data_IF_430926806045
#
_entry.id   IF_430926806045
#
_cell.length_a   1.000
_cell.length_b   1.000
_cell.length_c   1.000
_cell.angle_alpha   90.00
_cell.angle_beta   90.00
_cell.angle_gamma   90.00
#
_symmetry.space_group_name_H-M   'P 1'
#
loop_
_entity.id
_entity.type
_entity.pdbx_description
1 polymer ?
#
# COMPACT_ATOMS: atom_id res chain seq x y z
N UNK A 1 19.25 -66.05 29.12
CA UNK A 1 19.14 -65.48 27.50
C UNK A 1 17.92 -64.20 27.34
N UNK A 2 19.35 -62.99 26.66
CA UNK A 2 19.08 -61.89 26.80
C UNK A 2 18.36 -61.61 25.51
N UNK A 3 17.34 -61.01 25.21
CA UNK A 3 16.11 -60.70 23.95
C UNK A 3 16.52 -59.12 23.95
N UNK A 4 17.60 -59.05 22.80
CA UNK A 4 18.32 -58.05 22.07
C UNK A 4 17.00 -57.23 21.34
N UNK A 5 16.15 -55.92 22.29
CA UNK A 5 14.98 -55.46 21.19
C UNK A 5 15.69 -54.84 19.96
N UNK A 6 16.01 -55.08 18.73
CA UNK A 6 16.16 -54.32 17.91
C UNK A 6 15.00 -53.04 17.39
N UNK A 7 15.93 -51.91 18.17
CA UNK A 7 15.02 -50.77 17.68
C UNK A 7 15.74 -50.02 16.77
N UNK A 8 16.40 -50.21 15.83
CA UNK A 8 16.90 -49.87 14.65
C UNK A 8 16.54 -49.46 13.49
N UNK A 9 15.38 -49.80 12.81
CA UNK A 9 14.43 -49.77 11.83
C UNK A 9 13.83 -48.12 11.74
N UNK A 10 13.30 -47.85 13.53
CA UNK A 10 12.93 -46.55 13.22
C UNK A 10 13.59 -45.70 13.25
N UNK A 11 14.97 -45.46 13.92
CA UNK A 11 16.04 -44.52 14.05
C UNK A 11 16.46 -44.27 12.26
N UNK A 12 16.67 -45.00 11.43
CA UNK A 12 17.26 -44.81 10.35
C UNK A 12 15.79 -44.51 9.61
N UNK A 13 14.66 -44.91 9.73
CA UNK A 13 13.40 -44.04 9.17
C UNK A 13 13.46 -42.46 9.60
N UNK A 14 13.64 -42.36 10.74
CA UNK A 14 13.32 -40.97 11.20
C UNK A 14 14.60 -39.87 10.60
N UNK A 15 15.80 -40.56 10.74
CA UNK A 15 17.08 -39.75 9.93
C UNK A 15 17.05 -39.78 8.62
N UNK A 16 16.14 -40.71 7.44
CA UNK A 16 15.58 -40.86 6.37
C UNK A 16 14.75 -39.59 5.86
N UNK A 17 13.99 -39.48 7.06
CA UNK A 17 12.71 -38.51 7.15
C UNK A 17 13.40 -36.97 7.55
N UNK A 18 14.21 -36.76 7.85
CA UNK A 18 15.20 -35.27 8.54
C UNK A 18 15.91 -35.14 7.56
N UNK A 19 16.33 -36.34 6.80
CA UNK A 19 17.60 -35.69 5.87
C UNK A 19 16.48 -34.96 4.17
N UNK A 20 15.52 -35.63 4.46
CA UNK A 20 14.40 -35.41 3.11
C UNK A 20 13.73 -33.89 3.62
N UNK A 21 13.87 -33.54 4.92
CA UNK A 21 13.54 -32.06 5.27
C UNK A 21 14.75 -31.05 4.72
N UNK A 22 15.28 -31.40 3.55
CA UNK A 22 16.66 -30.60 2.98
C UNK A 22 16.27 -29.16 3.13
N UNK A 23 16.29 -28.48 4.08
CA UNK A 23 15.89 -26.85 3.91
C UNK A 23 16.45 -26.40 2.69
N UNK A 24 16.18 -26.79 1.71
CA UNK A 24 15.86 -25.72 0.69
C UNK A 24 15.42 -24.28 1.30
N UNK A 25 16.56 -23.62 1.91
CA UNK A 25 16.82 -22.46 2.46
C UNK A 25 16.67 -21.79 1.14
N UNK A 26 14.85 -21.26 1.21
CA UNK A 26 14.31 -20.30 -0.18
C UNK A 26 15.73 -18.88 -0.09
N UNK A 27 16.57 -18.98 -0.80
CA UNK A 27 17.15 -17.43 -0.65
C UNK A 27 16.75 -17.06 -1.30
N UNK A 28 15.87 -16.10 -0.44
CA UNK A 28 15.08 -15.38 -1.19
C UNK A 28 15.85 -14.11 -1.56
N UNK A 29 16.46 -13.72 -2.68
CA UNK A 29 17.66 -12.94 -3.08
C UNK A 29 16.60 -11.91 -3.34
N UNK A 30 16.97 -10.41 -2.31
CA UNK A 30 15.97 -9.05 -1.85
C UNK A 30 16.66 -8.12 -3.65
N UNK A 31 16.05 -7.83 -4.54
CA UNK A 31 16.18 -7.66 -5.26
C UNK A 31 16.52 -6.03 -5.08
N UNK A 32 16.88 -5.21 -5.72
CA UNK A 32 16.86 -3.59 -4.91
C UNK A 32 15.17 -3.29 -5.62
N UNK A 33 14.63 -3.45 -6.23
CA UNK A 33 13.20 -3.46 -6.36
C UNK A 33 12.37 -3.67 -4.95
N UNK A 34 12.84 -4.80 -4.25
CA UNK A 34 12.28 -5.20 -2.83
C UNK A 34 12.70 -4.52 -1.71
N UNK A 35 13.73 -3.40 -2.03
CA UNK A 35 14.73 -2.27 -1.02
C UNK A 35 13.70 -1.53 -1.37
N UNK A 36 13.29 -0.64 -2.23
CA UNK A 36 12.38 0.60 -2.65
C UNK A 36 10.93 0.31 -2.49
N UNK A 37 10.64 -1.13 -2.22
CA UNK A 37 8.88 -1.00 -1.79
C UNK A 37 9.32 -1.27 -0.54
N UNK A 38 10.01 -1.80 0.00
CA UNK A 38 9.95 -1.77 1.59
C UNK A 38 10.32 -0.16 2.11
N UNK A 39 10.98 0.63 1.43
CA UNK A 39 11.12 1.64 2.07
C UNK A 39 9.78 3.04 1.80
N UNK A 40 9.51 2.46 0.79
CA UNK A 40 8.06 3.36 0.51
C UNK A 40 6.92 2.94 1.18
N UNK A 41 7.01 1.30 1.62
CA UNK A 41 5.91 1.04 2.48
C UNK A 41 6.15 1.38 3.81
N UNK A 42 7.26 1.76 4.47
CA UNK A 42 7.47 2.06 5.62
C UNK A 42 7.03 3.71 5.92
N UNK A 43 7.33 4.35 4.68
CA UNK A 43 6.95 5.58 4.72
C UNK A 43 5.79 6.03 4.46
N UNK A 44 4.83 4.99 4.45
CA UNK A 44 3.46 5.13 3.84
C UNK A 44 2.83 4.91 5.17
N UNK A 45 3.60 3.89 6.09
CA UNK A 45 3.24 3.21 7.03
C UNK A 45 3.58 4.29 8.43
N UNK A 46 4.64 4.79 8.37
CA UNK A 46 5.05 5.81 9.20
C UNK A 46 3.69 6.82 8.93
N UNK A 47 3.32 7.49 8.00
CA UNK A 47 2.17 8.57 7.14
C UNK A 47 0.94 7.71 7.95
N UNK A 48 0.51 6.78 8.42
CA UNK A 48 -0.31 6.30 8.69
C UNK A 48 -0.51 6.47 9.84
N UNK A 49 0.83 6.42 10.66
CA UNK A 49 0.99 6.48 12.38
C UNK A 49 0.77 8.03 12.77
N UNK A 50 1.45 8.54 11.54
CA UNK A 50 1.01 10.09 11.80
C UNK A 50 -0.59 10.95 11.71
N UNK A 51 -0.98 10.04 10.85
CA UNK A 51 -2.47 10.44 10.46
C UNK A 51 -3.43 9.74 12.05
N UNK A 52 -2.83 8.66 12.55
CA UNK A 52 -3.56 8.03 13.58
C UNK A 52 -3.78 9.06 14.60
N UNK A 53 -2.63 9.96 14.85
CA UNK A 53 -2.59 10.64 16.13
C UNK A 53 -3.38 11.98 15.73
N UNK A 54 -4.27 12.17 14.70
CA UNK A 54 -5.08 13.26 14.26
C UNK A 54 -6.02 12.87 14.81
N UNK A 55 -6.67 13.56 15.50
CA UNK A 55 -8.00 13.22 15.86
C UNK A 55 -8.95 13.52 14.77
N UNK A 56 -10.10 12.59 14.44
CA UNK A 56 -10.46 12.62 13.15
C UNK A 56 -11.75 13.44 13.37
N UNK A 57 -12.47 14.55 12.56
CA UNK A 57 -13.69 14.97 12.91
C UNK A 57 -14.76 14.49 13.15
N UNK A 58 -14.75 13.44 11.64
CA UNK A 58 -15.77 12.35 12.22
C UNK A 58 -15.52 10.83 12.22
N UNK A 59 -16.15 10.10 13.18
CA UNK A 59 -15.74 8.74 13.11
C UNK A 59 -15.68 8.25 12.12
N UNK A 60 -14.75 7.51 11.07
CA UNK A 60 -14.03 6.46 10.27
C UNK A 60 -13.63 7.65 8.85
N UNK A 61 -13.40 9.21 8.83
CA UNK A 61 -13.03 9.38 8.20
C UNK A 61 -11.69 10.31 8.38
N UNK A 62 -10.49 9.44 7.82
CA UNK A 62 -9.29 9.66 8.14
C UNK A 62 -8.65 10.92 6.49
N UNK A 63 -8.08 11.56 7.01
CA UNK A 63 -7.33 12.50 5.56
C UNK A 63 -6.43 11.54 4.70
N UNK A 64 -6.19 10.22 5.25
CA UNK A 64 -5.52 9.76 3.79
C UNK A 64 -4.01 9.91 3.43
N UNK A 65 -3.56 10.47 4.21
CA UNK A 65 -2.13 11.14 3.68
C UNK A 65 -1.39 10.04 3.34
N UNK A 66 -1.36 8.53 3.99
CA UNK A 66 -0.49 7.25 3.23
C UNK A 66 -0.82 7.55 1.32
N UNK A 67 -2.01 7.29 1.12
CA UNK A 67 -2.26 7.72 -0.20
C UNK A 67 -1.09 8.40 -1.24
N UNK A 68 -0.93 9.63 0.03
CA UNK A 68 -0.01 10.13 -1.48
C UNK A 68 1.17 9.42 -1.75
N UNK A 69 1.75 8.58 -0.73
CA UNK A 69 3.07 7.84 -1.03
C UNK A 69 2.41 6.78 -2.62
N UNK A 70 1.34 6.51 -2.38
CA UNK A 70 0.96 5.64 -3.20
C UNK A 70 0.64 6.12 -4.72
N UNK A 71 0.50 7.33 -4.72
CA UNK A 71 0.41 8.64 -5.80
C UNK A 71 1.68 8.66 -6.17
N UNK A 72 2.39 8.80 -5.77
CA UNK A 72 4.15 9.13 -5.94
C UNK A 72 4.14 8.14 -6.24
N UNK A 73 4.61 6.89 -5.77
CA UNK A 73 5.08 5.70 -5.74
C UNK A 73 4.19 4.69 -7.30
N UNK A 74 3.06 5.39 -7.86
CA UNK A 74 2.37 5.15 -9.31
C UNK A 74 3.03 5.75 -10.43
N UNK A 75 3.32 7.16 -9.92
CA UNK A 75 3.77 7.84 -10.82
C UNK A 75 5.01 7.70 -11.53
N UNK A 76 6.37 6.88 -10.31
CA UNK A 76 7.44 6.71 -10.58
C UNK A 76 7.92 5.39 -10.95
N UNK A 77 7.40 4.73 -10.84
CA UNK A 77 7.47 3.49 -10.32
C UNK A 77 6.73 2.42 -10.75
N UNK A 78 5.42 2.75 -11.00
CA UNK A 78 4.50 1.89 -12.19
C UNK A 78 3.49 1.51 -11.07
N UNK A 79 2.54 0.91 -11.34
CA UNK A 79 1.29 -0.10 -10.54
C UNK A 79 1.41 -0.91 -10.02
N UNK A 80 2.80 -1.81 -10.42
CA UNK A 80 3.08 -3.08 -9.75
C UNK A 80 3.51 -2.84 -8.41
N UNK A 81 4.53 -1.91 -8.22
CA UNK A 81 5.33 -1.08 -7.08
C UNK A 81 4.25 -0.48 -5.79
N UNK A 82 3.64 0.61 -6.91
CA UNK A 82 2.24 1.03 -5.93
C UNK A 82 1.28 -0.11 -5.49
N UNK A 83 0.76 -1.03 -6.01
CA UNK A 83 0.22 -1.71 -5.48
C UNK A 83 0.68 -2.77 -4.36
N UNK A 84 2.42 -3.40 -4.38
CA UNK A 84 2.73 -3.70 -3.12
C UNK A 84 2.37 -3.16 -2.01
N UNK A 85 3.06 -1.69 -2.54
CA UNK A 85 3.41 -0.97 -1.38
C UNK A 85 2.22 -0.43 -0.49
N UNK A 86 1.08 -0.20 -0.92
CA UNK A 86 -0.74 0.10 -0.67
C UNK A 86 -0.91 -1.57 0.21
N UNK A 87 -0.75 -2.68 -0.44
CA UNK A 87 -1.45 -3.52 0.30
C UNK A 87 -0.23 -3.64 1.52
N UNK A 88 1.26 -3.69 1.61
CA UNK A 88 1.99 -3.47 2.40
C UNK A 88 1.78 -2.75 3.53
N UNK A 89 1.54 -1.66 3.71
CA UNK A 89 1.10 -0.69 4.27
C UNK A 89 -0.43 -0.70 4.86
N UNK A 90 -1.40 -1.51 4.63
CA UNK A 90 -2.29 -1.81 5.13
C UNK A 90 -2.31 -3.06 6.26
N UNK A 91 -1.61 -4.62 5.44
CA UNK A 91 -1.20 -5.31 6.57
C UNK A 91 -0.18 -5.06 7.79
N UNK A 92 1.09 -4.05 7.54
CA UNK A 92 1.97 -3.82 8.43
C UNK A 92 1.01 -3.34 9.06
N UNK A 93 0.20 -1.84 8.99
CA UNK A 93 -0.45 -1.00 9.90
C UNK A 93 -1.81 -2.06 10.88
N UNK A 94 -2.30 -3.21 10.36
CA UNK A 94 -3.33 -3.67 10.93
C UNK A 94 -2.68 -4.86 11.92
N UNK A 95 -1.51 -5.15 12.13
CA UNK A 95 -0.51 -5.83 12.79
C UNK A 95 0.03 -4.60 13.75
N UNK A 96 0.27 -3.78 13.30
CA UNK A 96 0.84 -2.81 14.32
C UNK A 96 -0.17 -1.91 15.33
N UNK A 97 -1.49 -1.51 15.24
CA UNK A 97 -2.28 -1.39 15.69
C UNK A 97 -3.08 -2.47 16.46
N UNK A 98 -2.67 -3.55 16.13
CA UNK A 98 -3.61 -5.07 16.72
C UNK A 98 -4.56 -4.58 16.42
N UNK A 99 -5.32 -4.60 14.72
CA UNK A 99 -6.29 -4.58 14.02
C UNK A 99 -6.47 -5.72 12.94
N UNK A 100 -5.27 -6.49 13.11
CA UNK A 100 -5.50 -7.92 12.19
C UNK A 100 -6.63 -8.31 12.12
N UNK A 101 -7.30 -8.75 10.95
CA UNK A 101 -8.65 -9.57 11.26
C UNK A 101 -10.11 -8.85 11.92
N UNK A 102 -10.16 -7.57 11.85
CA UNK A 102 -11.11 -7.15 12.54
C UNK A 102 -11.58 -6.26 11.57
N UNK A 103 -13.19 -6.10 11.17
CA UNK A 103 -13.96 -5.30 10.63
C UNK A 103 -13.29 -4.06 10.02
N UNK A 104 -12.21 -3.18 11.13
CA UNK A 104 -11.23 -1.92 10.40
C UNK A 104 -10.13 -2.55 9.34
N UNK A 105 -10.19 -3.97 9.42
CA UNK A 105 -8.67 -4.25 8.62
C UNK A 105 -9.66 -4.33 7.64
N UNK A 106 -10.85 -5.59 7.01
CA UNK A 106 -11.50 -5.43 5.68
C UNK A 106 -11.65 -3.93 5.14
N UNK A 107 -12.52 -3.21 5.82
CA UNK A 107 -12.84 -1.33 5.31
C UNK A 107 -11.24 -1.35 4.98
N UNK A 108 -10.20 -1.06 5.22
CA UNK A 108 -9.08 -0.67 4.89
C UNK A 108 -8.42 -1.47 3.48
N UNK A 109 -8.39 -2.72 3.94
CA UNK A 109 -8.27 -3.47 2.97
C UNK A 109 -8.89 -3.26 1.35
N UNK A 110 -10.50 -3.52 1.39
CA UNK A 110 -11.20 -3.22 0.35
C UNK A 110 -11.15 -1.92 0.02
N UNK A 111 -11.29 -0.24 0.82
CA UNK A 111 -10.85 0.46 0.04
C UNK A 111 -9.40 0.83 -0.80
N UNK A 112 -8.61 0.13 -0.18
CA UNK A 112 -7.21 0.03 -1.00
C UNK A 112 -7.42 -0.57 -2.20
N UNK A 113 -7.95 -1.96 -2.55
CA UNK A 113 -7.90 -2.60 -3.34
C UNK A 113 -9.03 -2.36 -4.58
N UNK A 114 -10.49 -1.17 -4.25
CA UNK A 114 -10.58 -0.89 -5.15
C UNK A 114 -10.37 0.51 -5.81
N UNK A 115 -9.54 1.23 -4.42
CA UNK A 115 -8.43 2.35 -5.12
C UNK A 115 -7.66 1.88 -5.87
N UNK A 116 -6.90 1.06 -6.00
CA UNK A 116 -5.85 0.53 -6.73
C UNK A 116 -6.28 -0.42 -8.36
N UNK A 117 -7.97 -0.91 -8.14
CA UNK A 117 -8.14 -1.30 -9.22
C UNK A 117 -8.58 -0.10 -10.39
N UNK A 118 -9.40 1.01 -9.56
CA UNK A 118 -9.30 2.20 -10.26
C UNK A 118 -8.36 2.86 -10.46
N UNK A 119 -7.01 3.30 -10.31
CA UNK A 119 -6.04 3.41 -10.43
C UNK A 119 -5.18 2.52 -11.80
N UNK A 120 -5.50 1.51 -11.70
CA UNK A 120 -4.71 0.73 -12.41
C UNK A 120 -5.35 0.59 -14.37
N UNK A 121 -6.74 1.26 -13.87
CA UNK A 121 -7.99 1.78 -15.10
C UNK A 121 -7.65 2.78 -15.56
N UNK A 122 -7.26 3.86 -14.41
CA UNK A 122 -6.91 4.85 -15.04
C UNK A 122 -5.81 5.21 -15.35
N UNK A 123 -4.66 4.22 -15.67
CA UNK A 123 -3.26 4.45 -16.31
C UNK A 123 -3.64 4.51 -17.89
N UNK A 124 -4.86 3.63 -17.92
CA UNK A 124 -5.02 3.59 -19.79
C UNK A 124 -5.67 4.76 -20.37
N UNK A 125 -6.55 5.97 -19.69
CA UNK A 125 -6.51 7.08 -19.79
C UNK A 125 -5.53 8.06 -20.46
N UNK A 126 -5.79 8.53 -21.57
CA UNK A 126 -4.74 10.01 -21.85
C UNK A 126 -4.61 10.88 -20.74
N UNK A 127 -3.35 11.43 -20.08
CA UNK A 127 -2.90 11.88 -19.27
C UNK A 127 -3.48 13.21 -19.24
N UNK A 128 -3.50 13.92 -20.86
CA UNK A 128 -4.13 15.10 -20.93
C UNK A 128 -5.68 15.32 -20.21
N UNK A 129 -6.72 14.57 -19.99
CA UNK A 129 -7.54 14.37 -19.15
C UNK A 129 -7.11 13.79 -17.67
N UNK A 130 -6.30 12.79 -17.11
CA UNK A 130 -6.10 12.25 -15.84
C UNK A 130 -4.68 12.65 -15.46
N UNK A 131 -4.70 14.01 -14.95
CA UNK A 131 -3.68 14.53 -14.45
C UNK A 131 -3.31 13.58 -12.90
N UNK A 132 -2.41 13.89 -11.99
CA UNK A 132 -2.36 13.38 -10.86
C UNK A 132 -3.16 13.69 -9.60
N UNK A 133 -4.01 15.05 -9.81
CA UNK A 133 -4.84 15.27 -8.83
C UNK A 133 -6.16 14.47 -8.93
N UNK A 134 -6.67 14.44 -10.34
CA UNK A 134 -7.76 13.75 -11.02
C UNK A 134 -7.80 11.93 -10.09
N UNK A 135 -6.78 11.31 -10.43
CA UNK A 135 -6.40 10.04 -9.93
C UNK A 135 -6.57 9.86 -8.74
N UNK A 136 -5.96 11.11 -7.74
CA UNK A 136 -6.34 11.30 -6.22
C UNK A 136 -7.55 11.30 -6.05
N UNK A 137 -8.56 12.24 -6.44
CA UNK A 137 -9.55 12.18 -6.43
C UNK A 137 -10.73 10.80 -7.02
N UNK A 138 -10.48 10.08 -8.30
CA UNK A 138 -11.05 8.92 -8.29
C UNK A 138 -10.35 7.73 -7.42
N UNK A 139 -9.17 7.40 -6.43
CA UNK A 139 -8.62 6.70 -5.97
C UNK A 139 -9.70 6.70 -4.43
N UNK A 140 -9.55 8.06 -3.59
CA UNK A 140 -10.62 8.49 -2.93
C UNK A 140 -11.76 8.02 -3.02
N UNK A 141 -12.63 8.17 -3.92
CA UNK A 141 -14.12 8.27 -4.26
C UNK A 141 -13.60 6.22 -4.24
N UNK A 142 -12.89 5.35 -5.02
CA UNK A 142 -12.80 4.20 -4.96
C UNK A 142 -12.73 3.55 -3.74
N UNK A 143 -12.06 4.36 -2.50
CA UNK A 143 -11.41 4.05 -1.51
C UNK A 143 -12.70 3.96 -0.22
N UNK A 144 -13.33 5.01 -0.29
CA UNK A 144 -14.53 5.31 0.09
C UNK A 144 -15.75 4.24 -0.26
N UNK A 145 -15.88 3.87 -1.77
CA UNK A 145 -16.92 3.20 -2.48
C UNK A 145 -16.36 2.08 -1.85
N UNK A 146 -14.96 1.36 -2.02
CA UNK A 146 -14.96 0.08 -0.99
C UNK A 146 -15.36 -0.39 0.13
N UNK A 147 -15.11 0.48 1.05
CA UNK A 147 -15.37 1.09 2.45
C UNK A 147 -17.41 0.91 2.86
N UNK A 148 -17.66 1.55 2.08
CA UNK A 148 -19.07 1.73 2.33
C UNK A 148 -19.77 0.44 1.70
N UNK A 149 -18.96 -0.93 0.50
CA UNK A 149 -19.49 -2.03 0.41
C UNK A 149 -19.24 -2.97 1.32
N UNK A 150 -18.34 -2.65 2.18
CA UNK A 150 -18.18 -3.83 3.13
C UNK A 150 -19.24 -3.63 4.11
N UNK A 151 -18.76 -2.07 4.45
CA UNK A 151 -20.08 -1.87 5.44
C UNK A 151 -21.60 -2.33 5.48
N UNK A 152 -22.08 -2.25 4.02
CA UNK A 152 -23.48 -2.44 3.61
C UNK A 152 -23.55 -3.90 3.51
N UNK A 153 -22.37 -4.72 2.88
CA UNK A 153 -22.49 -6.15 2.97
C UNK A 153 -22.47 -6.94 4.29
N UNK A 154 -21.73 -6.42 5.01
CA UNK A 154 -21.00 -7.33 6.35
C UNK A 154 -21.25 -6.95 7.67
N UNK A 155 -21.42 -5.55 7.76
CA UNK A 155 -21.41 -4.60 8.89
C UNK A 155 -22.89 -4.65 9.36
N UNK A 156 -23.79 -3.48 8.74
CA UNK A 156 -24.87 -3.08 8.80
C UNK A 156 -25.27 -3.19 7.42
N UNK A 157 -26.11 -4.62 6.91
CA UNK A 157 -27.12 -4.23 5.67
C UNK A 157 -28.45 -3.87 6.11
N UNK A 158 -28.17 -2.30 6.16
CA UNK A 158 -29.89 -0.74 6.02
C UNK A 158 -29.36 -0.16 5.44
N UNK A 159 -30.26 0.22 4.99
CA UNK A 159 -30.48 1.43 3.85
C UNK A 159 -30.08 2.28 3.99
N UNK A 160 -30.38 2.91 5.77
CA UNK A 160 -29.98 4.12 5.83
C UNK A 160 -28.46 3.88 6.17
N UNK A 161 -27.50 3.26 5.48
CA UNK A 161 -25.98 3.99 5.22
C UNK A 161 -25.96 4.48 4.10
N UNK A 162 -27.45 4.52 3.32
CA UNK A 162 -27.01 5.86 1.82
C UNK A 162 -27.43 7.38 2.29
N UNK A 163 -27.10 7.22 3.69
CA UNK A 163 -27.22 9.22 4.19
C UNK A 163 -26.06 9.39 4.64
N UNK A 164 -25.21 8.63 4.66
CA UNK A 164 -23.37 8.49 5.11
C UNK A 164 -22.85 9.21 3.47
N UNK A 165 -23.46 8.75 2.47
CA UNK A 165 -22.60 8.62 1.28
C UNK A 165 -22.63 10.06 0.77
N UNK A 166 -22.97 11.14 0.88
CA UNK A 166 -22.94 12.78 0.49
C UNK A 166 -21.79 13.01 1.34
N UNK A 167 -21.92 12.82 2.73
CA UNK A 167 -20.64 12.91 4.00
C UNK A 167 -19.30 12.34 3.58
N UNK A 168 -19.36 11.03 3.44
CA UNK A 168 -18.02 10.59 2.90
C UNK A 168 -17.81 11.04 0.96
N UNK A 169 -18.46 10.96 0.54
CA UNK A 169 -18.43 11.56 -0.86
C UNK A 169 -17.10 13.19 -0.63
N UNK A 170 -17.99 13.95 -0.15
CA UNK A 170 -17.29 15.60 0.14
C UNK A 170 -16.04 14.82 1.05
N UNK A 171 -16.09 14.35 1.96
CA UNK A 171 -14.53 13.88 2.62
C UNK A 171 -13.59 13.66 1.80
N UNK A 172 -13.78 12.19 0.77
CA UNK A 172 -13.05 11.57 -0.61
C UNK A 172 -13.26 13.13 -1.51
N UNK A 173 -13.88 13.63 -2.17
CA UNK A 173 -13.25 15.01 -2.40
C UNK A 173 -12.24 15.85 -2.03
N UNK A 174 -12.65 16.32 -0.81
CA UNK A 174 -11.70 17.29 -0.24
C UNK A 174 -10.57 16.57 -0.10
N UNK A 175 -10.24 15.72 0.84
CA UNK A 175 -9.15 14.73 0.93
C UNK A 175 -8.18 14.50 -0.12
N UNK A 176 -9.15 13.95 -1.40
CA UNK A 176 -8.78 13.58 -2.31
C UNK A 176 -8.09 14.43 -3.52
N UNK A 177 -8.69 15.93 -3.28
CA UNK A 177 -8.23 17.22 -3.80
C UNK A 177 -6.62 17.46 -3.10
N UNK A 178 -7.05 17.40 -2.00
CA UNK A 178 -5.71 18.34 -1.12
C UNK A 178 -4.28 16.88 -1.29
N UNK A 179 -4.84 15.72 -1.27
CA UNK A 179 -3.69 14.61 -1.32
C UNK A 179 -3.01 14.50 -2.76
N UNK A 180 -4.43 14.62 -3.79
CA UNK A 180 -3.64 15.17 -5.29
C UNK A 180 -2.59 16.07 -5.53
N UNK A 181 -3.00 17.61 -5.02
CA UNK A 181 -2.11 18.62 -4.86
C UNK A 181 -0.76 18.31 -4.54
N UNK A 182 -0.70 17.87 -3.11
CA UNK A 182 0.06 17.51 -2.47
C UNK A 182 1.43 16.49 -3.08
N UNK A 183 0.56 15.23 -3.92
CA UNK A 183 1.89 14.97 -4.45
C UNK A 183 2.26 14.91 -6.04
N UNK A 184 1.14 15.94 -6.57
CA UNK A 184 1.79 16.87 -7.89
C UNK A 184 3.16 17.66 -7.38
N UNK A 185 2.99 18.42 -6.61
CA UNK A 185 4.01 19.23 -5.97
C UNK A 185 5.17 18.62 -5.37
N UNK A 186 4.78 17.65 -5.22
CA UNK A 186 6.54 16.39 -4.70
C UNK A 186 6.98 16.43 -5.76
N UNK A 187 6.03 16.22 -6.63
CA UNK A 187 6.55 15.44 -8.29
C UNK A 187 6.91 16.52 -8.92
N UNK A 188 6.54 17.61 -9.10
CA UNK A 188 7.18 18.78 -9.45
C UNK A 188 8.37 19.58 -9.10
N UNK A 189 8.85 19.36 -7.73
CA UNK A 189 9.75 19.67 -7.46
C UNK A 189 11.09 18.81 -7.40
N UNK A 190 10.57 17.77 -7.72
CA UNK A 190 11.95 16.34 -7.77
C UNK A 190 12.14 16.58 -9.07
N UNK A 191 11.52 16.70 -9.95
CA UNK A 191 11.64 17.25 -11.94
C UNK A 191 12.49 18.19 -11.62
N UNK A 192 12.14 19.36 -11.30
CA UNK A 192 13.19 20.84 -11.04
C UNK A 192 14.99 20.30 -10.39
N UNK A 193 14.54 19.73 -9.36
CA UNK A 193 15.77 19.10 -9.04
C UNK A 193 16.68 18.49 -9.69
N UNK A 194 15.90 17.15 -10.45
CA UNK A 194 17.01 16.88 -11.76
C UNK A 194 17.31 17.45 -12.74
N UNK A 195 16.49 18.56 -13.32
CA UNK A 195 17.06 19.44 -14.47
C UNK A 195 18.39 19.99 -13.43
N UNK A 196 18.27 20.80 -12.70
CA UNK A 196 19.15 21.41 -12.28
C UNK A 196 20.66 20.47 -12.00
N UNK A 197 20.33 19.39 -11.50
CA UNK A 197 21.62 18.44 -11.09
C UNK A 197 22.05 18.46 -12.51
N UNK A 198 21.57 18.05 -13.42
CA UNK A 198 22.06 17.72 -14.93
C UNK A 198 22.61 18.92 -15.44
N UNK A 199 22.28 20.16 -15.43
CA UNK A 199 22.38 21.83 -15.64
C UNK A 199 24.37 21.84 -15.15
N UNK A 200 24.39 21.81 -13.85
CA UNK A 200 25.17 22.04 -13.15
C UNK A 200 26.58 20.69 -13.59
N UNK A 201 26.39 19.46 -13.78
CA UNK A 201 27.06 18.81 -14.24
C UNK A 201 27.40 18.86 -15.68
N UNK A 202 26.62 19.26 -16.60
CA UNK A 202 26.87 19.56 -18.00
C UNK A 202 27.71 20.98 -18.09
N UNK A 203 27.82 22.17 -17.10
CA UNK A 203 28.23 23.45 -16.92
C UNK A 203 29.47 23.44 -16.24
N UNK A 204 30.17 22.43 -15.62
CA UNK A 204 31.53 22.41 -15.66
C UNK A 204 32.68 22.49 -16.55
N UNK A 205 33.69 23.30 -16.90
CA UNK A 205 34.42 23.13 -17.62
C UNK A 205 35.69 21.81 -17.00
N UNK A 206 35.72 20.98 -18.32
CA UNK A 206 36.81 19.86 -18.16
C UNK A 206 38.03 20.69 -17.95
N UNK A 207 38.35 21.49 -16.75
CA UNK A 207 39.73 21.79 -16.54
C UNK A 207 40.99 20.26 -17.18
N UNK A 208 41.40 21.00 -18.58
CA UNK A 208 42.10 20.43 -18.95
C UNK A 208 44.02 20.97 -18.97
#
# INVERSE_FOLDING_TARGET
MRGSLHCWPLITLLQGFYMHLNTDTLRLETTAEDHHIARMAAVALGLTILESAIPSPLPGVKPGLANIVTLIVLARYGWRMAAWVSLLRVIAGSFLFGNFLTPGFFLSLSGAVLSLLVLAFARHLPERWFGTVSQSIFAAFAHVAGQMLVVYLWLIPHAGIAYLIPVFATAALVFGTVNGLIAAHFMDNDEMLNIASLENTNGSPQES
#
